data_IF_577386000365
#
_entry.id   IF_577386000365
#
_cell.length_a   1.000
_cell.length_b   1.000
_cell.length_c   1.000
_cell.angle_alpha   90.00
_cell.angle_beta   90.00
_cell.angle_gamma   90.00
#
_symmetry.space_group_name_H-M   'P 1'
#
loop_
_entity.id
_entity.type
_entity.pdbx_description
1 polymer ?
#
# COMPACT_ATOMS: atom_id res chain seq x y z
N UNK A 1 7.23 4.74 -18.60
CA UNK A 1 6.48 4.11 -17.85
C UNK A 1 5.41 4.76 -16.97
N UNK A 2 4.27 4.22 -16.55
CA UNK A 2 2.73 4.56 -15.85
C UNK A 2 3.51 3.92 -14.47
N UNK A 3 3.29 4.82 -13.45
CA UNK A 3 3.41 4.27 -12.10
C UNK A 3 2.09 4.22 -11.29
N UNK A 4 1.30 3.70 -10.52
CA UNK A 4 0.23 4.30 -9.50
C UNK A 4 0.38 4.44 -8.38
N UNK A 5 0.08 5.41 -7.17
CA UNK A 5 0.27 5.49 -6.21
C UNK A 5 -0.92 5.12 -5.64
N UNK A 6 -1.25 4.76 -4.61
CA UNK A 6 -2.38 4.51 -4.03
C UNK A 6 -2.27 4.81 -1.91
N UNK A 7 -3.03 6.05 -1.68
CA UNK A 7 -2.90 6.46 -0.45
C UNK A 7 -3.92 5.98 -0.29
N UNK A 8 -3.65 4.77 1.23
CA UNK A 8 -4.82 3.96 1.95
C UNK A 8 -4.93 5.13 3.55
N UNK A 9 -4.56 6.16 2.84
CA UNK A 9 -4.83 6.57 4.61
C UNK A 9 -6.03 7.70 4.58
N UNK A 10 -6.96 7.53 5.57
CA UNK A 10 -7.78 8.82 5.96
C UNK A 10 -6.97 10.21 5.82
N UNK A 11 -6.25 9.93 6.24
CA UNK A 11 -5.45 11.28 6.26
C UNK A 11 -4.06 11.74 5.26
N UNK A 12 -4.90 12.43 4.41
CA UNK A 12 -4.08 12.99 2.90
C UNK A 12 -2.73 14.08 3.12
N UNK A 13 -2.59 14.38 4.07
CA UNK A 13 -1.86 15.23 4.55
C UNK A 13 -0.25 14.87 5.33
N UNK A 14 -0.80 13.41 6.20
CA UNK A 14 0.07 12.82 7.48
C UNK A 14 1.33 12.17 7.04
N UNK A 15 1.52 10.84 7.44
CA UNK A 15 2.92 10.93 7.44
C UNK A 15 2.83 9.65 5.89
N UNK A 16 1.77 8.57 6.06
CA UNK A 16 1.78 8.13 4.86
C UNK A 16 1.80 8.56 3.67
N UNK A 17 0.95 9.56 3.62
CA UNK A 17 0.69 10.46 2.28
C UNK A 17 2.03 11.48 1.78
N UNK A 18 2.91 11.79 3.27
CA UNK A 18 4.63 12.39 2.80
C UNK A 18 5.08 11.29 1.98
N UNK A 19 5.25 10.09 2.78
CA UNK A 19 6.12 9.12 2.33
C UNK A 19 5.33 8.81 0.78
N UNK A 20 4.44 8.63 0.65
CA UNK A 20 3.85 8.41 -0.73
C UNK A 20 4.19 8.97 -1.72
N UNK A 21 4.19 10.41 -1.48
CA UNK A 21 4.54 12.06 -2.65
C UNK A 21 5.95 12.17 -2.69
N UNK A 22 7.14 11.49 -1.52
CA UNK A 22 7.94 11.02 -2.28
C UNK A 22 8.71 9.92 -2.86
N UNK A 23 7.59 8.87 -2.95
CA UNK A 23 7.64 7.84 -3.36
C UNK A 23 7.24 8.40 -5.14
N UNK A 24 6.16 9.42 -5.47
CA UNK A 24 5.83 9.87 -6.21
C UNK A 24 7.41 10.85 -6.73
N UNK A 25 7.77 11.35 -6.20
CA UNK A 25 8.98 12.68 -6.82
C UNK A 25 10.11 11.27 -6.70
N UNK A 26 10.23 10.42 -6.60
CA UNK A 26 11.21 9.29 -6.60
C UNK A 26 11.10 8.86 -8.30
N UNK A 27 9.87 8.62 -8.41
CA UNK A 27 9.32 7.60 -9.85
C UNK A 27 9.49 8.67 -10.83
N UNK A 28 8.65 9.89 -10.90
CA UNK A 28 8.97 11.26 -11.58
C UNK A 28 10.64 11.41 -12.18
N UNK A 29 11.24 11.53 -10.90
CA UNK A 29 12.49 11.74 -11.13
C UNK A 29 13.55 10.33 -12.51
N UNK A 30 12.75 9.48 -12.78
CA UNK A 30 13.36 8.12 -13.45
C UNK A 30 12.39 8.27 -14.63
N UNK A 31 11.17 9.27 -15.11
CA UNK A 31 10.69 9.22 -16.25
C UNK A 31 9.38 8.94 -16.29
N UNK A 32 8.77 7.95 -14.99
CA UNK A 32 7.59 7.55 -15.32
C UNK A 32 6.57 8.31 -15.22
N UNK A 33 4.78 8.20 -15.52
CA UNK A 33 3.89 9.02 -15.62
C UNK A 33 3.23 8.27 -14.42
N UNK A 34 2.95 9.80 -13.60
CA UNK A 34 2.51 9.04 -11.88
C UNK A 34 0.48 9.30 -11.75
N UNK A 35 0.07 8.39 -11.26
CA UNK A 35 -1.43 8.57 -10.93
C UNK A 35 -1.04 8.47 -9.54
N UNK A 36 -1.52 9.51 -8.68
CA UNK A 36 -1.72 9.47 -7.24
C UNK A 36 -3.30 9.18 -7.20
N UNK A 37 -3.56 8.11 -5.99
CA UNK A 37 -5.20 8.13 -5.90
C UNK A 37 -5.56 8.14 -4.23
N UNK A 38 -6.20 8.44 -3.40
CA UNK A 38 -6.43 8.52 -2.57
C UNK A 38 -7.80 7.43 -2.19
N UNK A 39 -7.51 6.42 -1.79
CA UNK A 39 -8.24 5.08 -1.89
C UNK A 39 -9.53 5.99 -0.70
N UNK A 40 -9.83 6.68 0.01
CA UNK A 40 -10.78 7.16 0.71
C UNK A 40 -12.02 7.76 -0.03
N UNK A 41 -11.25 8.29 -1.40
CA UNK A 41 -11.97 9.43 -1.68
C UNK A 41 -13.40 8.47 -3.01
N UNK A 42 -12.78 7.13 -2.79
CA UNK A 42 -13.28 6.04 -3.64
C UNK A 42 -14.58 5.38 -2.83
N UNK A 43 -15.78 5.22 -3.66
CA UNK A 43 -16.79 4.07 -3.18
C UNK A 43 -17.23 2.95 -3.57
N UNK A 44 -16.10 1.89 -2.82
CA UNK A 44 -15.98 0.35 -2.98
C UNK A 44 -15.66 -0.42 -1.66
N UNK A 45 -16.40 -1.76 -2.21
CA UNK A 45 -16.05 -2.68 -1.08
C UNK A 45 -15.31 -3.71 -0.96
N UNK A 46 -14.78 -4.55 0.08
CA UNK A 46 -14.23 -5.82 -0.11
C UNK A 46 -14.68 -6.69 -1.24
N UNK A 47 -14.36 -7.93 -1.32
CA UNK A 47 -14.44 -8.98 -1.94
C UNK A 47 -15.42 -9.35 -1.78
N UNK A 48 -16.99 -9.52 -2.19
CA UNK A 48 -18.31 -9.59 -1.97
C UNK A 48 -18.32 -11.48 -2.30
N UNK A 49 -17.53 -12.21 -2.88
CA UNK A 49 -17.45 -13.46 -2.97
C UNK A 49 -18.27 -13.78 -4.34
N UNK A 50 -18.90 -12.77 -5.00
CA UNK A 50 -20.09 -13.21 -6.28
C UNK A 50 -19.58 -14.01 -7.10
N UNK A 51 -18.65 -14.47 -7.36
CA UNK A 51 -17.18 -15.53 -7.93
C UNK A 51 -17.41 -15.33 -9.58
N UNK A 52 -18.05 -14.27 -9.85
CA UNK A 52 -18.56 -13.93 -11.46
C UNK A 52 -16.63 -13.56 -12.25
N UNK A 53 -15.64 -13.36 -11.63
CA UNK A 53 -14.64 -13.41 -11.75
C UNK A 53 -13.48 -14.95 -11.99
N UNK A 54 -14.83 -16.60 -11.71
CA UNK A 54 -14.19 -17.68 -11.52
C UNK A 54 -14.95 -18.49 -12.55
N UNK A 55 -15.94 -17.61 -12.99
CA UNK A 55 -17.27 -18.63 -13.96
C UNK A 55 -16.02 -18.43 -15.25
N UNK A 56 -16.62 -20.70 -16.08
CA UNK A 56 -16.24 -20.66 -17.12
C UNK A 56 -16.36 -19.94 -18.41
N UNK A 57 -15.20 -19.24 -18.84
CA UNK A 57 -15.39 -19.02 -20.17
C UNK A 57 -15.37 -17.04 -19.57
N UNK A 58 -15.22 -16.47 -18.31
CA UNK A 58 -14.86 -15.37 -17.74
C UNK A 58 -13.41 -14.68 -18.37
N UNK A 59 -13.35 -13.47 -18.56
CA UNK A 59 -12.58 -12.66 -18.78
C UNK A 59 -11.35 -12.79 -17.79
N UNK A 60 -9.89 -13.43 -17.84
CA UNK A 60 -9.05 -13.78 -16.24
C UNK A 60 -9.03 -12.44 -15.84
N UNK A 61 -8.28 -12.47 -15.06
CA UNK A 61 -7.87 -11.32 -14.32
C UNK A 61 -9.12 -10.54 -13.96
N UNK A 62 -10.40 -9.91 -14.55
CA UNK A 62 -11.38 -9.16 -13.80
C UNK A 62 -12.32 -8.97 -12.94
N UNK A 63 -12.17 -8.22 -12.30
CA UNK A 63 -13.27 -7.99 -11.31
C UNK A 63 -14.57 -7.28 -11.75
N UNK A 64 -15.42 -7.87 -11.71
CA UNK A 64 -16.68 -8.06 -12.39
C UNK A 64 -17.84 -6.83 -11.20
N UNK A 65 -17.13 -6.51 -10.22
CA UNK A 65 -18.42 -5.74 -9.63
C UNK A 65 -18.37 -4.69 -9.68
N UNK A 66 -19.48 -3.74 -10.24
CA UNK A 66 -19.43 -2.45 -10.37
C UNK A 66 -19.14 -1.53 -9.44
N UNK A 67 -17.79 -0.93 -9.05
CA UNK A 67 -17.94 0.22 -8.00
C UNK A 67 -16.32 1.28 -8.48
N UNK A 68 -16.05 2.07 -7.78
CA UNK A 68 -14.54 2.59 -8.60
C UNK A 68 -13.30 1.86 -8.43
N UNK A 69 -13.55 0.48 -7.69
CA UNK A 69 -12.33 -0.41 -7.93
C UNK A 69 -12.02 -0.84 -8.91
N UNK A 70 -13.35 -1.70 -9.82
CA UNK A 70 -13.01 -2.17 -10.31
C UNK A 70 -12.33 -1.88 -11.53
N UNK A 71 -11.98 -0.82 -12.27
CA UNK A 71 -11.45 -0.27 -12.83
C UNK A 71 -10.13 0.92 -12.47
N UNK A 72 -10.15 0.22 -11.35
CA UNK A 72 -8.68 0.67 -11.17
C UNK A 72 -7.69 -0.67 -10.54
N UNK A 73 -8.64 -1.74 -10.64
CA UNK A 73 -7.63 -2.68 -10.50
C UNK A 73 -7.33 -2.89 -12.07
N UNK A 74 -8.38 -2.82 -12.77
CA UNK A 74 -7.90 -2.86 -14.66
C UNK A 74 -6.32 -2.02 -14.67
N UNK A 75 -6.31 -0.62 -14.33
CA UNK A 75 -5.27 0.40 -14.62
C UNK A 75 -4.14 -0.77 -13.50
N UNK A 76 -3.92 -0.80 -12.19
CA UNK A 76 -3.25 -1.65 -11.83
C UNK A 76 -2.49 -2.41 -12.51
N UNK A 77 -3.24 -3.76 -12.74
CA UNK A 77 -2.68 -4.68 -14.12
C UNK A 77 -2.28 -4.11 -15.25
N UNK A 78 -2.55 -3.22 -15.48
CA UNK A 78 -1.31 -2.12 -17.19
C UNK A 78 -0.34 -1.46 -16.85
N UNK A 79 -0.10 -1.45 -15.31
CA UNK A 79 0.70 -0.36 -15.02
C UNK A 79 2.38 -1.12 -14.89
N UNK A 80 2.76 -0.59 -15.10
CA UNK A 80 4.08 -1.11 -14.58
C UNK A 80 4.87 -1.28 -13.23
N UNK A 81 4.37 -0.42 -12.31
CA UNK A 81 4.40 -0.21 -10.59
C UNK A 81 2.93 -0.04 -9.90
N UNK A 82 2.40 -0.14 -8.72
CA UNK A 82 1.83 0.28 -8.47
C UNK A 82 2.77 0.53 -6.52
N UNK A 83 2.46 1.61 -6.35
CA UNK A 83 2.91 1.80 -4.71
C UNK A 83 1.73 2.08 -3.48
N UNK A 84 1.86 1.54 -2.60
CA UNK A 84 0.54 1.58 -1.94
C UNK A 84 1.06 1.51 -0.40
N UNK A 85 0.46 2.80 0.28
CA UNK A 85 0.95 3.36 1.62
C UNK A 85 -0.49 3.03 2.32
N UNK A 86 -0.06 2.42 3.47
CA UNK A 86 -1.11 2.40 4.77
C UNK A 86 -0.46 2.99 6.19
N UNK A 87 -1.11 2.97 6.78
CA UNK A 87 -1.26 3.18 8.24
C UNK A 87 -1.50 2.18 8.71
N UNK A 88 -1.17 1.71 9.83
CA UNK A 88 -1.49 0.37 10.80
C UNK A 88 -1.83 0.75 11.63
N UNK A 89 -3.44 0.30 11.65
CA UNK A 89 -4.41 0.35 13.19
C UNK A 89 -5.01 -1.48 13.34
N UNK A 90 -4.44 -1.54 14.81
CA UNK A 90 -4.77 -2.78 15.33
C UNK A 90 -3.82 -4.24 14.87
N UNK A 91 -2.56 -3.88 14.66
CA UNK A 91 -1.80 -4.54 13.89
C UNK A 91 -1.91 -4.38 12.13
N UNK A 92 -2.91 -4.52 12.09
CA UNK A 92 -3.13 -4.49 10.23
C UNK A 92 -3.36 -3.19 9.39
N UNK A 93 -3.41 -3.45 8.04
CA UNK A 93 -3.49 -2.33 7.22
C UNK A 93 -5.03 -1.70 7.24
N UNK A 94 -5.32 -0.40 7.15
CA UNK A 94 -6.29 0.07 6.68
C UNK A 94 -7.74 -1.13 6.19
N UNK A 95 -8.97 -0.79 6.33
CA UNK A 95 -9.90 -1.49 5.68
C UNK A 95 -10.03 -1.34 3.96
N UNK A 96 -9.64 -0.06 4.21
CA UNK A 96 -9.29 0.21 2.03
C UNK A 96 -8.20 -0.25 1.74
N UNK A 97 -7.32 -0.24 2.45
CA UNK A 97 -6.24 -1.29 2.19
C UNK A 97 -6.46 -2.90 1.32
N UNK A 98 -7.47 -3.62 2.48
CA UNK A 98 -7.57 -4.66 2.79
C UNK A 98 -8.28 -5.43 1.61
N UNK A 99 -9.92 -4.23 1.47
CA UNK A 99 -10.47 -4.23 0.80
C UNK A 99 -10.51 -4.26 -0.93
N UNK A 100 -8.85 -3.36 -1.67
CA UNK A 100 -8.37 -3.36 -2.97
C UNK A 100 -7.41 -4.94 -2.62
N UNK A 101 -6.88 -5.38 -2.55
CA UNK A 101 -6.18 -6.22 -1.78
C UNK A 101 -6.76 -7.50 -1.91
N UNK A 102 -7.91 -8.22 -1.01
CA UNK A 102 -8.55 -8.93 -1.18
C UNK A 102 -9.00 -8.92 -3.16
N UNK A 103 -9.65 -7.70 -3.38
CA UNK A 103 -10.30 -7.98 -4.88
C UNK A 103 -9.30 -8.36 -6.14
N UNK A 104 -8.44 -7.21 -5.83
CA UNK A 104 -7.03 -7.47 -6.75
C UNK A 104 -6.15 -8.97 -6.38
N UNK A 105 -6.22 -9.55 -5.68
CA UNK A 105 -5.85 -11.00 -5.74
C UNK A 105 -6.11 -12.09 -5.84
N UNK A 106 -7.79 -11.94 -5.39
CA UNK A 106 -8.81 -13.00 -5.84
C UNK A 106 -9.27 -13.04 -7.25
N UNK A 107 -8.89 -11.86 -7.79
CA UNK A 107 -9.52 -11.90 -9.64
C UNK A 107 -8.17 -12.45 -10.36
N UNK A 108 -7.26 -12.50 -9.82
CA UNK A 108 -5.55 -12.57 -10.67
C UNK A 108 -5.57 -14.74 -9.84
N UNK A 109 -5.92 -15.06 -9.10
CA UNK A 109 -5.83 -16.12 -8.68
C UNK A 109 -6.77 -17.41 -9.50
N UNK A 110 -6.31 -18.22 -9.66
CA UNK A 110 -6.88 -19.76 -10.20
C UNK A 110 -6.86 -20.85 -8.82
N UNK A 111 -8.55 -20.82 -8.75
CA UNK A 111 -8.94 -22.18 -8.39
C UNK A 111 -8.67 -23.79 -8.67
N UNK A 112 -8.57 -23.74 -9.89
CA UNK A 112 -8.11 -24.64 -10.52
C UNK A 112 -6.79 -25.54 -10.05
N UNK A 113 -5.66 -24.40 -10.56
CA UNK A 113 -4.49 -25.09 -10.34
C UNK A 113 -3.80 -23.99 -9.04
N UNK A 114 -4.52 -23.59 -8.33
CA UNK A 114 -3.84 -22.50 -7.43
C UNK A 114 -2.55 -21.61 -7.90
N UNK A 115 -2.77 -21.40 -9.11
CA UNK A 115 -1.84 -20.40 -10.13
C UNK A 115 -1.75 -19.35 -10.31
N UNK A 116 -1.53 -18.11 -10.35
CA UNK A 116 -1.82 -16.88 -10.59
C UNK A 116 -2.14 -16.63 -12.57
N UNK A 117 -3.13 -16.60 -12.53
CA UNK A 117 -3.48 -16.25 -14.44
C UNK A 117 -3.12 -15.10 -14.72
N UNK A 118 -2.47 -14.05 -13.59
CA UNK A 118 -1.78 -13.14 -14.38
C UNK A 118 -0.37 -12.52 -15.00
N UNK A 119 -0.30 -12.93 -16.60
CA UNK A 119 0.81 -13.16 -17.16
C UNK A 119 1.59 -11.67 -17.37
N UNK A 120 1.11 -10.05 -16.59
CA UNK A 120 1.73 -9.64 -16.89
C UNK A 120 2.93 -9.42 -15.67
N UNK A 121 3.80 -8.15 -15.50
CA UNK A 121 4.92 -7.55 -14.68
C UNK A 121 4.44 -6.48 -14.18
N UNK A 122 4.02 -6.22 -12.77
CA UNK A 122 3.51 -4.73 -12.14
C UNK A 122 4.64 -5.13 -10.66
N UNK A 123 5.66 -4.08 -10.55
CA UNK A 123 6.36 -4.40 -10.02
C UNK A 123 5.61 -3.61 -8.05
N UNK A 124 5.44 -3.88 -6.99
CA UNK A 124 5.09 -3.40 -5.94
C UNK A 124 5.58 -2.86 -5.02
N UNK A 125 5.53 -1.42 -4.33
CA UNK A 125 6.06 -0.97 -3.14
C UNK A 125 4.45 -0.81 -2.19
N UNK A 126 5.21 -1.31 -1.15
CA UNK A 126 4.13 -1.36 0.04
C UNK A 126 4.89 -0.45 1.54
N UNK A 127 4.36 0.64 1.44
CA UNK A 127 4.90 1.57 2.69
C UNK A 127 3.62 1.69 3.78
N UNK A 128 4.43 0.65 4.88
CA UNK A 128 3.42 1.05 6.33
C UNK A 128 3.91 2.21 7.02
N UNK A 129 3.22 2.78 7.77
CA UNK A 129 3.32 3.71 8.82
C UNK A 129 2.65 3.22 10.16
N UNK A 130 3.25 3.61 11.21
CA UNK A 130 2.74 3.22 12.25
C UNK A 130 3.09 3.44 13.85
N UNK A 131 2.35 4.03 14.91
CA UNK A 131 3.29 4.51 16.02
C UNK A 131 4.16 3.51 16.76
N UNK A 132 3.81 2.00 16.27
CA UNK A 132 4.84 1.05 17.02
C UNK A 132 6.28 1.06 17.30
N UNK A 133 7.37 1.16 17.82
CA UNK A 133 8.46 1.03 17.78
C UNK A 133 8.77 -0.01 16.74
N UNK A 134 10.40 -0.10 15.95
CA UNK A 134 10.53 -0.74 14.94
C UNK A 134 11.00 -2.05 16.00
N UNK A 135 11.79 -2.41 16.82
CA UNK A 135 11.44 -3.96 17.00
C UNK A 135 10.12 -4.83 17.52
N UNK A 136 8.97 -4.18 17.64
CA UNK A 136 8.01 -4.64 17.81
C UNK A 136 7.58 -5.32 16.40
N UNK A 137 7.55 -4.36 15.22
CA UNK A 137 7.62 -4.17 13.91
C UNK A 137 8.40 -5.70 13.36
N UNK A 138 9.15 -6.04 13.63
CA UNK A 138 10.11 -6.45 13.25
C UNK A 138 9.64 -7.96 13.88
N UNK A 139 9.33 -8.29 14.89
CA UNK A 139 9.22 -9.00 16.05
C UNK A 139 7.65 -9.69 16.26
N UNK A 140 6.85 -8.42 15.73
CA UNK A 140 5.35 -9.50 15.65
C UNK A 140 4.71 -8.99 14.59
N UNK A 141 4.59 -7.82 13.93
CA UNK A 141 3.90 -7.53 12.89
C UNK A 141 4.58 -8.07 11.76
N UNK A 142 5.71 -7.92 11.12
CA UNK A 142 6.12 -8.14 10.23
C UNK A 142 5.96 -9.60 9.52
N UNK A 143 5.89 -10.72 10.67
CA UNK A 143 5.71 -11.94 9.98
C UNK A 143 4.29 -12.09 9.46
N UNK A 144 3.20 -11.76 10.00
CA UNK A 144 1.76 -11.12 9.65
C UNK A 144 1.92 -10.25 8.04
N UNK A 145 2.43 -9.74 7.81
CA UNK A 145 2.75 -9.39 6.47
C UNK A 145 3.26 -9.48 5.86
N UNK A 146 4.43 -11.16 5.33
CA UNK A 146 4.77 -12.12 4.52
C UNK A 146 3.90 -12.42 3.93
N UNK A 147 2.61 -12.91 4.44
CA UNK A 147 1.34 -13.06 3.26
C UNK A 147 1.43 -12.44 2.17
N UNK A 148 0.51 -11.31 3.00
CA UNK A 148 0.36 -9.71 1.72
C UNK A 148 1.52 -9.63 0.73
N UNK A 149 3.20 -9.88 1.39
CA UNK A 149 3.87 -9.57 0.46
C UNK A 149 3.94 -10.60 -0.73
N UNK A 150 4.11 -11.96 -0.11
CA UNK A 150 3.82 -12.71 -0.41
C UNK A 150 3.46 -12.91 -1.94
N UNK A 151 2.06 -12.61 -1.47
CA UNK A 151 0.69 -12.69 -2.71
C UNK A 151 0.71 -11.60 -3.23
N UNK A 152 1.00 -10.26 -3.18
CA UNK A 152 1.83 -9.08 -3.77
C UNK A 152 2.55 -9.58 -5.05
N UNK A 153 3.18 -10.89 -5.16
CA UNK A 153 4.38 -10.95 -6.06
C UNK A 153 3.91 -11.75 -7.04
N UNK A 154 2.47 -12.03 -7.05
CA UNK A 154 1.12 -12.92 -8.38
C UNK A 154 1.28 -11.95 -9.23
N UNK A 155 1.99 -10.39 -8.74
CA UNK A 155 1.79 -9.62 -9.79
C UNK A 155 3.09 -9.51 -11.22
N UNK A 156 3.67 -10.82 -10.43
CA UNK A 156 5.05 -11.01 -11.27
C UNK A 156 6.39 -9.92 -11.42
N UNK A 157 6.04 -8.68 -10.78
CA UNK A 157 7.39 -7.54 -10.28
C UNK A 157 7.84 -8.64 -8.97
N UNK A 158 8.91 -6.76 -8.94
CA UNK A 158 9.62 -6.51 -7.67
C UNK A 158 8.83 -6.21 -6.86
N UNK A 159 8.82 -7.08 -5.48
CA UNK A 159 7.83 -6.57 -4.27
C UNK A 159 8.93 -5.83 -3.50
N UNK A 160 8.60 -4.76 -2.84
CA UNK A 160 9.48 -3.76 -1.86
C UNK A 160 8.52 -3.46 -0.74
N UNK A 161 9.00 -3.55 0.89
CA UNK A 161 8.57 -3.09 1.57
C UNK A 161 8.94 -2.35 2.55
N UNK A 162 8.61 -1.24 3.04
CA UNK A 162 9.10 -0.29 4.12
C UNK A 162 8.45 0.36 5.14
N UNK A 163 8.26 -0.01 5.92
CA UNK A 163 7.86 0.53 7.22
C UNK A 163 8.59 2.02 8.17
N UNK A 164 7.64 2.91 8.22
CA UNK A 164 8.28 3.58 9.12
C UNK A 164 7.32 3.70 10.33
N UNK A 165 8.23 3.26 11.49
CA UNK A 165 7.97 3.13 12.77
C UNK A 165 8.02 4.70 13.78
N UNK A 166 7.43 4.25 14.69
CA UNK A 166 7.42 4.75 15.98
C UNK A 166 7.15 6.62 15.53
N UNK A 167 6.23 6.59 14.32
CA UNK A 167 5.87 8.37 13.62
C UNK A 167 4.97 8.49 15.00
N UNK A 168 5.05 10.32 14.51
CA UNK A 168 4.35 11.15 15.05
C UNK A 168 2.18 10.63 14.68
N UNK A 169 1.52 11.05 16.32
CA UNK A 169 0.09 10.58 15.71
C UNK A 169 -0.54 12.11 15.40
N UNK A 170 -0.27 12.80 15.91
CA UNK A 170 -0.72 14.22 16.32
C UNK A 170 0.09 15.51 16.53
N UNK A 171 0.01 16.41 16.00
CA UNK A 171 0.94 17.67 16.22
C UNK A 171 1.10 18.24 17.48
N UNK A 172 0.07 18.12 18.52
CA UNK A 172 0.17 18.35 20.12
C UNK A 172 -0.84 17.54 20.59
N UNK A 173 0.33 16.52 21.53
CA UNK A 173 -0.68 15.21 22.30
C UNK A 173 -1.19 15.89 23.48
N UNK A 174 -1.02 17.35 23.67
CA UNK A 174 -2.09 18.12 25.23
C UNK A 174 -2.83 17.44 25.13
N UNK A 175 -3.71 17.63 23.19
CA UNK A 175 -5.42 18.09 23.45
C UNK A 175 -5.34 16.79 23.45
N UNK A 176 -5.22 15.48 23.47
CA UNK A 176 -5.53 14.19 23.07
C UNK A 176 -5.33 13.19 24.48
N UNK A 177 -6.31 12.00 24.61
CA UNK A 177 -5.88 10.94 25.64
C UNK A 177 -5.20 10.31 24.93
N UNK A 178 -3.62 11.20 24.88
CA UNK A 178 -2.18 9.63 24.73
C UNK A 178 -1.36 10.44 25.76
N UNK A 179 -1.64 10.21 27.16
CA UNK A 179 -0.50 10.61 28.49
C UNK A 179 0.63 9.48 28.20
N UNK A 180 0.62 7.75 27.66
CA UNK A 180 1.70 6.82 27.68
C UNK A 180 2.51 7.60 26.93
N UNK A 181 2.39 8.65 25.63
CA UNK A 181 3.24 8.65 24.97
C UNK A 181 3.99 9.72 25.22
N UNK A 182 5.19 10.08 25.51
CA UNK A 182 5.81 11.42 25.06
C UNK A 182 6.04 11.99 24.02
N UNK A 183 5.50 13.18 23.92
CA UNK A 183 5.44 13.97 23.00
C UNK A 183 6.85 14.64 22.71
N UNK A 184 8.14 15.08 23.60
CA UNK A 184 8.82 15.19 23.61
C UNK A 184 10.10 13.98 22.90
N UNK A 185 9.71 12.96 23.23
CA UNK A 185 10.55 12.00 22.76
C UNK A 185 9.73 11.35 21.08
N UNK A 186 8.81 11.86 20.89
CA UNK A 186 8.29 11.40 19.62
C UNK A 186 8.74 12.46 18.20
N UNK A 187 8.78 13.36 19.12
CA UNK A 187 9.50 14.93 18.04
C UNK A 187 10.95 14.49 17.96
N UNK A 188 11.52 14.26 18.92
CA UNK A 188 12.81 14.01 18.53
C UNK A 188 13.06 12.75 17.78
N UNK A 189 12.41 11.89 18.04
CA UNK A 189 12.29 10.58 17.13
C UNK A 189 12.14 10.63 15.77
N UNK A 190 11.18 11.35 15.25
CA UNK A 190 10.39 11.92 13.97
C UNK A 190 11.50 13.12 13.41
N UNK A 191 11.95 13.92 14.34
CA UNK A 191 13.24 15.34 13.31
C UNK A 191 14.11 13.96 13.24
N UNK A 192 15.06 13.14 13.72
CA UNK A 192 15.83 12.44 13.08
C UNK A 192 15.48 11.45 12.45
N UNK A 193 14.38 10.75 12.38
CA UNK A 193 14.25 9.56 11.65
C UNK A 193 13.09 10.00 10.20
N UNK A 194 12.54 10.79 10.55
CA UNK A 194 11.66 10.64 9.12
C UNK A 194 12.06 11.28 7.44
N UNK A 195 13.27 12.61 7.82
CA UNK A 195 13.80 12.17 6.64
C UNK A 195 14.57 11.62 5.81
N UNK A 196 14.95 10.16 6.65
CA UNK A 196 15.72 8.95 6.21
C UNK A 196 14.60 8.26 5.59
N UNK A 197 13.29 8.26 6.51
CA UNK A 197 11.87 7.28 5.62
C UNK A 197 11.39 7.96 4.43
N UNK A 198 11.62 9.07 4.41
CA UNK A 198 11.31 10.38 3.15
C UNK A 198 12.12 9.39 2.01
N UNK A 199 13.56 9.62 2.20
CA UNK A 199 14.77 9.42 1.57
C UNK A 199 14.19 7.60 1.01
N UNK A 200 13.79 7.03 2.07
CA UNK A 200 13.70 5.15 1.46
C UNK A 200 12.45 5.51 0.08
N UNK A 201 11.79 6.19 0.98
CA UNK A 201 10.31 6.37 0.05
C UNK A 201 10.72 6.65 -1.47
N UNK A 202 11.24 7.87 -1.34
CA UNK A 202 11.97 8.30 -2.88
C UNK A 202 12.66 7.33 -3.93
N UNK A 203 13.77 6.35 -3.07
CA UNK A 203 14.43 5.36 -3.58
C UNK A 203 13.28 4.20 -4.27
N UNK A 204 12.45 4.13 -3.24
CA UNK A 204 11.52 2.84 -3.54
C UNK A 204 10.78 3.13 -4.45
N UNK A 205 10.70 4.67 -4.69
CA UNK A 205 9.41 4.93 -6.27
C UNK A 205 10.71 5.26 -7.13
N UNK A 206 11.92 5.30 -7.42
CA UNK A 206 12.56 5.67 -8.80
C UNK A 206 13.16 4.23 -8.53
N UNK A 207 13.12 3.13 -8.07
CA UNK A 207 13.94 1.70 -8.25
C UNK A 207 12.75 1.12 -8.81
N UNK A 208 11.37 1.30 -8.61
CA UNK A 208 9.96 0.15 -9.10
C UNK A 208 9.75 0.92 -10.25
N UNK A 209 10.00 2.12 -10.64
CA UNK A 209 9.97 2.90 -11.76
C UNK A 209 10.32 2.78 -12.70
N UNK A 210 11.60 2.12 -12.83
CA UNK A 210 12.46 2.35 -14.16
C UNK A 210 11.58 0.77 -15.18
#
# INVERSE_FOLDING_TARGET
MKTIILNASPRKNWNTAQLLKEAQKGAESVGSEVEYIDLYDLNYTGCRSCLACKRKGAEPCKCYWKDDLSPLIDKILRANAVIIGSPIYFGEPTAQFRALYERLIFCIMSYDSHANNFNGKVNVGLIYTMNAPKNYFEAAMHPTYNTTESLMGFLGGKVMTYASCDTVQVADYSKYDMSAFSEEAKKAHHDAQFPLDLQAAFNMGADLSK
#
